data_IF_392837558130
#
_entry.id   IF_392837558130
#
_cell.length_a   1.000
_cell.length_b   1.000
_cell.length_c   1.000
_cell.angle_alpha   90.00
_cell.angle_beta   90.00
_cell.angle_gamma   90.00
#
_symmetry.space_group_name_H-M   'P 1'
#
loop_
_entity.id
_entity.type
_entity.pdbx_description
1 polymer ?
#
# COMPACT_ATOMS: atom_id res chain seq x y z
N UNK A 1 -15.65 9.62 -18.53
CA UNK A 1 -16.67 9.06 -17.96
C UNK A 1 -18.08 9.30 -17.30
N UNK A 2 -18.36 9.51 -18.05
CA UNK A 2 -19.69 10.60 -16.95
C UNK A 2 -20.63 9.99 -16.44
N UNK A 3 -20.48 8.69 -16.30
CA UNK A 3 -21.51 7.77 -15.49
C UNK A 3 -20.98 6.32 -14.52
N UNK A 4 -20.02 6.94 -14.41
CA UNK A 4 -19.63 6.18 -12.90
C UNK A 4 -19.98 6.55 -11.61
N UNK A 5 -20.21 5.64 -10.57
CA UNK A 5 -20.85 6.52 -9.48
C UNK A 5 -20.06 6.22 -8.71
N UNK A 6 -19.44 7.13 -7.48
CA UNK A 6 -18.06 7.51 -6.14
C UNK A 6 -17.74 6.02 -5.93
N UNK A 7 -19.09 5.16 -5.45
CA UNK A 7 -19.23 3.40 -4.86
C UNK A 7 -18.29 2.50 -5.94
N UNK A 8 -18.84 2.71 -7.67
CA UNK A 8 -18.30 1.76 -8.49
C UNK A 8 -16.65 2.46 -8.33
N UNK A 9 -16.30 3.63 -8.37
CA UNK A 9 -14.80 3.90 -8.62
C UNK A 9 -13.66 3.95 -7.40
N UNK A 10 -14.66 3.31 -6.52
CA UNK A 10 -14.13 2.95 -5.13
C UNK A 10 -14.02 1.70 -5.41
N UNK A 11 -14.87 0.87 -5.66
CA UNK A 11 -14.88 -0.90 -5.73
C UNK A 11 -13.78 -0.97 -6.67
N UNK A 12 -13.85 -0.18 -7.97
CA UNK A 12 -13.31 -0.73 -8.88
C UNK A 12 -11.45 0.02 -8.41
N UNK A 13 -11.39 0.73 -7.78
CA UNK A 13 -10.17 0.88 -7.27
C UNK A 13 -9.32 -0.10 -5.82
N UNK A 14 -10.25 -0.27 -5.08
CA UNK A 14 -10.21 -1.50 -4.26
C UNK A 14 -9.63 -2.70 -4.81
N UNK A 15 -10.68 -3.53 -5.62
CA UNK A 15 -9.86 -4.57 -6.72
C UNK A 15 -8.69 -4.38 -7.24
N UNK A 16 -8.68 -3.13 -8.15
CA UNK A 16 -7.13 -2.89 -8.64
C UNK A 16 -5.88 -2.36 -7.33
N UNK A 17 -6.54 -2.15 -6.03
CA UNK A 17 -5.43 -2.13 -5.07
C UNK A 17 -4.95 -3.55 -4.49
N UNK A 18 -5.62 -4.82 -4.78
CA UNK A 18 -5.61 -5.92 -4.54
C UNK A 18 -4.75 -6.41 -5.21
N UNK A 19 -5.09 -6.43 -6.67
CA UNK A 19 -4.78 -7.09 -7.91
C UNK A 19 -3.01 -6.24 -7.56
N UNK A 20 -2.91 -4.67 -7.59
CA UNK A 20 -1.38 -4.56 -7.48
C UNK A 20 -0.51 -5.02 -6.45
N UNK A 21 -0.82 -4.89 -5.15
CA UNK A 21 -0.30 -5.54 -4.13
C UNK A 21 0.15 -6.84 -4.17
N UNK A 22 -0.95 -7.48 -4.33
CA UNK A 22 -0.06 -9.15 -5.34
C UNK A 22 0.48 -9.20 -6.37
N UNK A 23 0.94 -8.31 -7.17
CA UNK A 23 1.69 -8.47 -8.20
C UNK A 23 3.04 -7.75 -7.36
N UNK A 24 3.00 -6.87 -6.44
CA UNK A 24 4.29 -5.57 -6.09
C UNK A 24 4.60 -7.43 -4.97
N UNK A 25 4.16 -7.75 -4.07
CA UNK A 25 4.53 -9.21 -3.52
C UNK A 25 5.44 -9.72 -4.20
N UNK A 26 4.89 -10.32 -5.40
CA UNK A 26 5.14 -11.65 -6.01
C UNK A 26 6.62 -10.71 -6.47
N UNK A 27 6.77 -9.93 -6.68
CA UNK A 27 7.79 -9.39 -7.95
C UNK A 27 9.09 -9.17 -6.57
N UNK A 28 8.70 -8.77 -5.72
CA UNK A 28 9.56 -8.46 -4.25
C UNK A 28 10.01 -10.09 -3.99
N UNK A 29 9.58 -10.88 -3.69
CA UNK A 29 9.52 -12.26 -3.06
C UNK A 29 10.08 -13.23 -4.25
N UNK A 30 10.27 -12.79 -5.65
CA UNK A 30 11.22 -13.22 -7.18
C UNK A 30 12.30 -12.50 -6.91
N UNK A 31 12.63 -11.30 -6.24
CA UNK A 31 13.71 -10.39 -6.10
C UNK A 31 14.37 -11.25 -4.79
N UNK A 32 13.95 -11.27 -3.81
CA UNK A 32 14.07 -11.85 -2.72
C UNK A 32 15.10 -12.67 -3.23
N UNK A 33 14.46 -14.41 -3.55
CA UNK A 33 14.65 -15.47 -4.41
C UNK A 33 16.16 -15.47 -4.90
N UNK A 34 16.18 -14.19 -5.77
CA UNK A 34 17.19 -14.21 -6.76
C UNK A 34 18.37 -13.65 -5.80
N UNK A 35 18.46 -12.59 -5.06
CA UNK A 35 18.89 -11.58 -4.49
C UNK A 35 19.64 -12.12 -3.19
N UNK A 36 19.23 -13.23 -2.50
CA UNK A 36 19.34 -13.41 -1.02
C UNK A 36 18.65 -12.36 0.06
N UNK A 37 17.88 -11.40 -0.75
CA UNK A 37 17.84 -10.25 0.36
C UNK A 37 16.38 -10.64 1.56
N UNK A 38 16.62 -10.20 2.86
CA UNK A 38 15.66 -10.51 3.53
C UNK A 38 14.26 -10.03 3.24
N UNK A 39 13.27 -10.23 4.03
CA UNK A 39 12.08 -9.35 4.25
C UNK A 39 12.05 -8.21 4.87
N UNK A 40 11.33 -6.91 4.05
CA UNK A 40 11.22 -5.64 5.01
C UNK A 40 10.54 -5.68 6.41
N UNK A 41 10.90 -5.40 7.32
CA UNK A 41 9.95 -5.50 8.71
C UNK A 41 9.15 -3.86 8.52
N UNK A 42 9.49 -3.04 8.18
CA UNK A 42 8.61 -1.47 7.66
C UNK A 42 6.74 -1.69 7.95
N UNK A 43 6.32 -2.44 7.46
CA UNK A 43 5.04 -3.05 7.52
C UNK A 43 4.79 -3.13 9.03
N UNK A 44 5.92 -4.55 9.40
CA UNK A 44 5.62 -4.90 10.93
C UNK A 44 5.76 -3.83 11.85
N UNK A 45 6.51 -2.82 11.67
CA UNK A 45 6.81 -2.02 12.71
C UNK A 45 5.93 -0.84 12.92
N UNK A 46 5.54 -0.05 11.62
CA UNK A 46 4.22 0.54 11.72
C UNK A 46 3.13 0.37 12.16
N UNK A 47 2.83 -1.38 12.13
CA UNK A 47 1.62 -1.98 13.05
C UNK A 47 1.69 -2.03 14.21
N UNK A 48 3.30 -2.31 14.54
CA UNK A 48 3.15 -2.54 16.24
C UNK A 48 3.01 -1.07 17.08
N UNK A 49 3.45 -0.10 16.01
CA UNK A 49 3.53 1.06 16.43
C UNK A 49 2.09 2.34 17.26
N UNK A 50 1.00 1.60 15.80
CA UNK A 50 -0.07 2.04 15.24
C UNK A 50 -1.01 1.20 16.45
N UNK A 51 -1.15 0.07 16.79
CA UNK A 51 -2.14 -0.70 17.35
C UNK A 51 -1.42 -0.89 18.63
N UNK A 52 -0.19 -0.31 19.35
CA UNK A 52 0.36 -0.80 20.17
C UNK A 52 0.24 -2.31 20.66
N UNK A 53 0.25 -3.35 19.92
CA UNK A 53 0.69 -4.95 20.65
C UNK A 53 2.15 -4.76 21.01
N UNK A 54 2.43 -5.70 21.57
CA UNK A 54 4.15 -5.98 21.94
C UNK A 54 4.45 -7.05 20.98
N UNK A 55 3.55 -6.84 19.69
CA UNK A 55 4.48 -8.19 18.64
C UNK A 55 5.81 -7.87 18.19
N UNK A 56 6.77 -8.16 18.82
CA UNK A 56 7.84 -7.12 18.06
C UNK A 56 8.74 -8.40 17.35
N UNK A 57 8.24 -9.97 17.58
CA UNK A 57 9.06 -11.23 16.62
C UNK A 57 7.82 -12.16 16.46
N UNK A 58 8.47 -12.77 16.02
CA UNK A 58 7.48 -14.37 15.14
C UNK A 58 6.42 -14.39 14.57
N UNK A 59 5.85 -15.27 14.41
CA UNK A 59 4.98 -15.03 13.45
C UNK A 59 3.71 -14.61 13.69
N UNK A 60 3.36 -14.26 14.50
CA UNK A 60 2.64 -12.76 15.22
C UNK A 60 2.89 -11.82 14.26
N UNK A 61 3.69 -11.24 14.75
CA UNK A 61 4.37 -10.04 13.69
C UNK A 61 4.45 -10.26 12.19
N UNK A 62 4.95 -11.10 11.82
CA UNK A 62 5.01 -11.16 10.58
C UNK A 62 3.30 -11.22 9.69
N UNK A 63 2.17 -11.88 10.18
CA UNK A 63 0.67 -11.66 10.21
C UNK A 63 0.12 -10.45 10.06
N UNK A 64 1.10 -9.72 11.42
CA UNK A 64 0.49 -8.01 11.08
C UNK A 64 1.04 -7.76 9.97
N UNK A 65 2.54 -7.29 9.69
CA UNK A 65 3.20 -6.52 8.69
C UNK A 65 2.64 -7.16 7.53
N UNK A 66 1.87 -8.45 7.34
CA UNK A 66 0.99 -8.53 6.41
C UNK A 66 -0.30 -7.52 6.35
N UNK A 67 -0.79 -7.77 7.09
CA UNK A 67 -2.26 -7.78 7.06
C UNK A 67 -2.28 -5.70 6.72
N UNK A 68 -0.90 -5.19 7.55
CA UNK A 68 -0.61 -4.05 7.33
C UNK A 68 -0.46 -3.44 6.06
N UNK A 69 0.09 -4.54 5.05
CA UNK A 69 0.45 -4.23 3.86
C UNK A 69 -0.38 -4.36 2.76
N UNK A 70 -0.87 -5.28 3.26
CA UNK A 70 -2.53 -5.73 2.25
C UNK A 70 -3.65 -4.14 2.34
N UNK A 71 -3.44 -4.30 3.68
CA UNK A 71 -4.63 -2.96 4.04
C UNK A 71 -4.58 -1.73 3.37
N UNK A 72 -2.86 -1.45 3.60
CA UNK A 72 -2.05 0.06 2.62
C UNK A 72 -2.74 -0.22 1.50
N UNK A 73 -2.55 -1.13 0.67
CA UNK A 73 -2.34 -1.08 -0.91
C UNK A 73 -3.48 -1.06 -1.56
N UNK A 74 -4.56 -1.96 -0.57
CA UNK A 74 -6.11 -2.11 -0.99
C UNK A 74 -6.45 -0.59 -0.68
N UNK A 75 -6.56 0.30 0.61
CA UNK A 75 -6.93 1.28 0.52
C UNK A 75 -6.77 2.85 -0.52
N UNK A 76 -5.11 2.52 -1.24
CA UNK A 76 -4.32 3.13 -1.88
C UNK A 76 -5.09 2.94 -3.14
N UNK A 77 -5.62 1.52 -3.64
CA UNK A 77 -6.30 1.46 -4.50
C UNK A 77 -7.41 2.12 -4.56
N UNK A 78 -7.96 2.24 -3.76
CA UNK A 78 -9.25 3.07 -3.83
C UNK A 78 -8.93 4.64 -3.64
N UNK A 79 -8.33 4.97 -3.33
CA UNK A 79 -7.63 6.26 -3.67
C UNK A 79 -7.35 6.81 -5.17
N UNK A 80 -6.95 5.84 -6.04
CA UNK A 80 -5.98 5.56 -7.10
C UNK A 80 -7.78 5.37 -8.59
N UNK A 81 -8.71 4.71 -7.47
CA UNK A 81 -9.85 5.00 -7.98
C UNK A 81 -10.96 6.26 -8.35
N UNK A 82 -10.90 6.79 -7.05
CA UNK A 82 -11.46 8.04 -6.91
C UNK A 82 -10.59 9.57 -7.79
N UNK A 83 -9.32 9.52 -8.47
CA UNK A 83 -8.99 10.02 -9.26
C UNK A 83 -9.38 9.85 -10.61
N UNK A 84 -9.94 9.02 -10.96
CA UNK A 84 -10.83 8.79 -12.51
C UNK A 84 -12.01 9.75 -12.18
N UNK A 85 -12.29 10.28 -11.15
CA UNK A 85 -13.83 11.48 -11.40
C UNK A 85 -12.79 12.69 -11.30
N UNK A 86 -11.89 12.63 -11.61
CA UNK A 86 -11.29 14.01 -11.90
C UNK A 86 -11.36 13.82 -13.45
N UNK A 87 -10.91 15.76 -14.05
CA UNK A 87 -10.29 15.69 -15.65
C UNK A 87 -9.40 15.32 -15.59
N UNK A 88 -8.60 14.79 -15.06
CA UNK A 88 -7.05 14.51 -15.21
C UNK A 88 -6.79 13.17 -16.19
N UNK A 89 -5.98 13.25 -17.01
CA UNK A 89 -5.41 12.27 -17.80
C UNK A 89 -5.15 11.36 -17.14
N UNK A 90 -4.99 10.04 -17.75
CA UNK A 90 -3.69 8.56 -17.41
C UNK A 90 -3.01 9.15 -16.49
N UNK A 91 -1.89 9.18 -16.87
CA UNK A 91 -0.51 10.20 -16.26
C UNK A 91 -0.65 10.67 -15.16
N UNK A 92 -1.20 11.95 -15.49
CA UNK A 92 -1.32 13.21 -14.78
C UNK A 92 -1.79 12.29 -13.65
N UNK A 93 -3.03 11.87 -13.44
CA UNK A 93 -3.71 11.10 -12.27
C UNK A 93 -2.98 9.83 -11.53
N UNK A 94 -2.09 9.23 -12.42
CA UNK A 94 -0.66 7.91 -11.94
C UNK A 94 0.42 8.64 -11.45
N UNK A 95 1.04 9.92 -11.27
CA UNK A 95 1.97 10.37 -11.13
C UNK A 95 1.64 11.38 -9.65
N UNK A 96 0.31 11.99 -9.52
CA UNK A 96 -0.06 12.51 -8.82
C UNK A 96 -1.11 11.35 -7.43
N UNK A 97 -1.21 10.22 -7.85
CA UNK A 97 -1.41 8.89 -7.30
C UNK A 97 0.30 8.74 -6.60
N UNK A 98 1.34 8.66 -7.49
CA UNK A 98 2.62 7.95 -6.98
C UNK A 98 3.30 8.82 -5.77
N UNK A 99 3.03 10.45 -5.80
CA UNK A 99 3.62 11.32 -5.47
C UNK A 99 2.84 11.22 -3.79
N UNK A 100 1.41 10.92 -3.90
CA UNK A 100 1.04 11.14 -2.51
C UNK A 100 1.11 10.03 -2.12
N UNK A 101 1.73 8.83 -2.45
CA UNK A 101 1.48 7.37 -1.69
C UNK A 101 2.80 7.73 -1.03
N UNK A 102 4.03 8.31 -1.79
CA UNK A 102 5.13 8.20 -1.76
C UNK A 102 5.54 9.03 -0.51
N UNK A 103 5.32 10.53 -0.76
CA UNK A 103 4.99 11.58 0.36
C UNK A 103 4.49 11.13 1.57
N UNK A 104 3.23 10.42 1.66
CA UNK A 104 2.53 10.26 3.16
C UNK A 104 3.52 8.62 3.35
N UNK A 105 4.47 7.79 2.73
CA UNK A 105 4.99 6.80 3.27
C UNK A 105 5.96 7.91 4.26
N UNK A 106 6.97 8.18 3.59
CA UNK A 106 8.08 9.10 4.21
C UNK A 106 7.88 9.81 4.89
N UNK A 107 6.57 10.66 5.23
CA UNK A 107 6.45 11.83 6.27
C UNK A 107 5.84 10.51 7.52
N UNK A 108 5.13 9.25 7.46
CA UNK A 108 4.68 8.22 8.16
C UNK A 108 5.64 7.93 8.78
N UNK A 109 7.11 7.30 8.20
CA UNK A 109 8.21 6.36 8.55
C UNK A 109 8.87 7.38 9.37
N UNK A 110 9.31 8.67 8.64
CA UNK A 110 9.55 9.80 9.43
C UNK A 110 9.14 10.53 11.00
N UNK A 111 7.99 10.55 10.92
CA UNK A 111 6.64 10.75 11.95
C UNK A 111 7.38 9.49 13.21
N UNK A 112 6.72 8.10 13.29
CA UNK A 112 7.38 7.39 13.61
C UNK A 112 8.56 6.86 14.05
N UNK A 113 9.90 7.35 13.41
CA UNK A 113 11.40 7.36 13.64
C UNK A 113 11.38 6.04 12.97
N UNK A 114 10.90 4.97 11.97
CA UNK A 114 11.31 4.13 11.70
C UNK A 114 12.08 4.16 10.17
N UNK A 115 13.42 3.81 10.10
CA UNK A 115 15.15 3.92 9.53
C UNK A 115 14.91 3.04 7.88
#
# INVERSE_FOLDING_TARGET
MPDQGVFEVVLKGLAAGVVGTAAMTLSEKLEQAKTGREDSMVTTEVGAILTKPRLKTGAQAAKLGQAVHWAHGITWGAIRGLLGLTPLNAFAASAIHYVSLWTSDALLYRTLKIE
#
